data_IF_986302074150
#
_entry.id   IF_986302074150
#
_cell.length_a   1.000
_cell.length_b   1.000
_cell.length_c   1.000
_cell.angle_alpha   90.00
_cell.angle_beta   90.00
_cell.angle_gamma   90.00
#
_symmetry.space_group_name_H-M   'P 1'
#
loop_
_entity.id
_entity.type
_entity.pdbx_description
1 polymer ?
#
# COMPACT_ATOMS: atom_id res chain seq x y z
N UNK A 1 5.04 -11.54 4.60
CA UNK A 1 5.76 -11.30 6.23
C UNK A 1 5.41 -11.97 6.73
N UNK A 2 6.05 -12.80 7.88
CA UNK A 2 5.19 -13.60 9.30
C UNK A 2 5.99 -12.72 10.28
N UNK A 3 5.75 -13.06 11.51
CA UNK A 3 6.18 -11.80 12.75
C UNK A 3 6.03 -13.53 13.57
N UNK A 4 6.79 -13.24 14.65
CA UNK A 4 7.47 -14.35 15.33
C UNK A 4 7.56 -13.94 16.88
N UNK A 5 7.52 -14.38 17.55
CA UNK A 5 7.62 -13.73 19.05
C UNK A 5 9.08 -14.16 19.45
N UNK A 6 10.15 -13.98 19.70
CA UNK A 6 10.91 -14.29 20.75
C UNK A 6 12.59 -13.85 20.37
N UNK A 7 13.39 -13.41 21.41
CA UNK A 7 14.82 -13.05 21.19
C UNK A 7 15.29 -11.78 20.94
N UNK A 8 16.03 -11.38 20.25
CA UNK A 8 16.28 -9.84 19.58
C UNK A 8 15.37 -9.73 18.28
N UNK A 9 15.21 -8.37 17.83
CA UNK A 9 14.77 -7.92 16.64
C UNK A 9 15.62 -8.62 15.36
N UNK A 10 14.80 -9.23 14.86
CA UNK A 10 15.87 -9.77 13.31
C UNK A 10 14.93 -9.88 12.12
N UNK A 11 15.74 -9.83 11.01
CA UNK A 11 14.54 -9.97 9.50
C UNK A 11 15.67 -10.82 8.89
N UNK A 12 15.10 -12.08 8.62
CA UNK A 12 15.32 -13.10 7.84
C UNK A 12 14.54 -13.17 6.69
N UNK A 13 15.43 -13.25 5.21
CA UNK A 13 14.69 -13.71 4.61
C UNK A 13 14.58 -15.14 4.08
N UNK A 14 13.07 -16.04 3.69
CA UNK A 14 13.33 -16.92 3.81
C UNK A 14 12.65 -17.41 2.10
N UNK A 15 12.81 -18.71 1.58
CA UNK A 15 12.20 -18.98 0.29
C UNK A 15 10.35 -18.48 0.12
N UNK A 16 9.60 -18.27 1.14
CA UNK A 16 8.22 -17.83 1.31
C UNK A 16 8.06 -16.42 1.60
N UNK A 17 9.41 -15.41 1.85
CA UNK A 17 9.01 -14.26 1.91
C UNK A 17 10.00 -13.78 3.33
N UNK A 18 9.31 -12.98 3.98
CA UNK A 18 10.43 -12.68 5.19
C UNK A 18 9.86 -12.77 6.58
N UNK A 19 10.73 -13.24 7.78
CA UNK A 19 10.33 -13.57 9.13
C UNK A 19 10.76 -12.66 9.61
N UNK A 20 10.26 -11.90 10.44
CA UNK A 20 10.50 -10.96 11.63
C UNK A 20 10.42 -11.72 12.55
N UNK A 21 11.44 -11.41 13.51
CA UNK A 21 11.20 -11.90 14.88
C UNK A 21 11.63 -10.49 15.76
N UNK A 22 10.42 -10.25 16.85
CA UNK A 22 10.39 -9.63 17.86
C UNK A 22 10.69 -9.90 18.87
N UNK A 23 10.94 -8.68 20.08
CA UNK A 23 10.86 -9.27 21.18
C UNK A 23 9.75 -9.51 22.08
N UNK A 24 9.87 -10.20 23.04
CA UNK A 24 8.69 -10.98 23.73
C UNK A 24 7.76 -9.76 24.34
N UNK A 25 8.42 -8.58 24.89
CA UNK A 25 8.04 -7.06 25.04
C UNK A 25 7.30 -6.44 24.48
N UNK A 26 7.12 -6.88 23.14
CA UNK A 26 6.39 -6.13 21.89
C UNK A 26 5.33 -6.99 21.52
N UNK A 27 5.04 -8.29 22.53
CA UNK A 27 4.15 -9.46 21.96
C UNK A 27 2.44 -8.64 22.91
N UNK A 28 1.78 -8.05 21.66
CA UNK A 28 0.48 -7.99 22.18
C UNK A 28 -0.72 -9.15 22.98
N UNK A 29 -1.18 -8.00 23.80
CA UNK A 29 -2.26 -8.81 24.41
C UNK A 29 -3.02 -9.78 24.13
N UNK A 30 -4.05 -10.87 24.65
CA UNK A 30 -4.65 -11.28 24.15
C UNK A 30 -6.32 -10.89 23.65
N UNK A 31 -6.12 -9.66 22.91
CA UNK A 31 -7.49 -8.88 22.69
C UNK A 31 -6.99 -8.62 21.11
N UNK A 32 -8.29 -8.55 20.83
CA UNK A 32 -8.03 -8.04 18.96
C UNK A 32 -7.55 -6.50 18.66
N UNK A 33 -7.41 -5.43 19.51
CA UNK A 33 -7.35 -4.58 19.42
C UNK A 33 -5.63 -4.24 19.60
N UNK A 34 -5.54 -4.99 20.45
CA UNK A 34 -3.78 -5.31 20.85
C UNK A 34 -2.81 -5.74 19.58
N UNK A 35 -3.79 -6.92 18.93
CA UNK A 35 -3.47 -7.35 17.82
C UNK A 35 -3.18 -6.92 16.68
N UNK A 36 -4.43 -5.90 16.22
CA UNK A 36 -4.78 -4.82 15.10
C UNK A 36 -3.72 -3.36 15.57
N UNK A 37 -3.07 -3.07 16.75
CA UNK A 37 -2.39 -2.16 17.24
C UNK A 37 -0.81 -2.77 16.45
N UNK A 38 -0.86 -4.01 16.50
CA UNK A 38 0.64 -4.63 16.30
C UNK A 38 0.83 -4.75 14.83
N UNK A 39 -0.49 -5.40 14.22
CA UNK A 39 -0.40 -5.35 12.87
C UNK A 39 0.03 -4.10 12.17
N UNK A 40 -0.71 -3.04 12.12
CA UNK A 40 -0.80 -1.60 11.90
C UNK A 40 0.19 -0.69 11.96
N UNK A 41 1.16 -1.02 13.34
CA UNK A 41 2.67 0.09 13.64
C UNK A 41 3.38 -0.94 12.98
N UNK A 42 3.72 -2.47 13.14
CA UNK A 42 4.66 -3.30 12.66
C UNK A 42 4.91 -4.06 11.97
N UNK A 43 3.85 -4.15 10.90
CA UNK A 43 3.76 -5.62 9.94
C UNK A 43 3.24 -4.79 8.45
N UNK A 44 3.44 -5.43 7.47
CA UNK A 44 2.65 -4.61 6.32
C UNK A 44 0.98 -5.10 6.48
N UNK A 45 -0.12 -4.10 6.15
CA UNK A 45 -1.05 -4.40 6.15
C UNK A 45 -1.70 -5.55 5.21
N UNK A 46 -2.29 -6.27 5.70
CA UNK A 46 -2.59 -7.48 4.99
C UNK A 46 -4.20 -7.09 4.89
N UNK A 47 -4.98 -6.85 3.71
CA UNK A 47 -6.46 -5.56 3.53
C UNK A 47 -6.76 -7.20 3.68
N UNK A 48 -6.85 -8.00 2.72
CA UNK A 48 -8.01 -9.27 3.00
C UNK A 48 -8.13 -10.13 4.22
N UNK A 49 -6.97 -10.05 4.91
CA UNK A 49 -6.84 -10.63 6.23
C UNK A 49 -7.93 -9.30 7.15
N UNK A 50 -7.41 -8.23 6.92
CA UNK A 50 -8.32 -6.85 8.02
C UNK A 50 -9.69 -7.17 7.32
N UNK A 51 -10.23 -7.36 5.79
CA UNK A 51 -11.55 -6.97 5.93
C UNK A 51 -12.42 -8.35 6.36
N UNK A 52 -11.50 -9.49 6.33
CA UNK A 52 -12.58 -10.98 7.07
C UNK A 52 -12.42 -10.27 8.63
N UNK A 53 -11.81 -10.56 9.41
CA UNK A 53 -11.68 -9.55 10.67
C UNK A 53 -12.92 -8.76 11.14
N UNK A 54 -12.69 -7.47 10.08
CA UNK A 54 -13.53 -6.47 10.50
C UNK A 54 -15.35 -7.57 10.67
N UNK A 55 -15.50 -8.10 9.20
CA UNK A 55 -16.42 -8.53 9.22
C UNK A 55 -16.96 -9.71 10.49
N UNK A 56 -16.35 -10.29 10.71
CA UNK A 56 -16.23 -10.85 11.77
C UNK A 56 -16.81 -10.42 13.15
N UNK A 57 -15.74 -9.19 13.60
CA UNK A 57 -15.64 -8.64 14.75
C UNK A 57 -16.80 -7.44 14.61
N UNK A 58 -17.06 -7.32 13.77
CA UNK A 58 -18.25 -6.03 13.35
C UNK A 58 -17.82 -4.45 13.84
N UNK A 59 -18.51 -3.56 13.82
CA UNK A 59 -18.61 -2.20 14.03
C UNK A 59 -18.07 -1.76 15.95
N UNK A 60 -18.16 -2.39 16.40
CA UNK A 60 -18.93 -2.15 18.17
C UNK A 60 -17.06 -2.10 18.61
N UNK A 61 -16.15 -2.88 17.98
CA UNK A 61 -14.74 -3.08 18.95
C UNK A 61 -14.31 -1.94 18.28
N UNK A 62 -14.26 -2.01 17.07
CA UNK A 62 -13.33 -0.58 16.68
C UNK A 62 -13.77 0.80 17.07
N UNK A 63 -15.43 0.61 17.36
CA UNK A 63 -16.10 2.06 17.70
C UNK A 63 -15.85 2.21 19.33
N UNK A 64 -15.45 1.03 20.00
CA UNK A 64 -14.98 1.52 21.40
C UNK A 64 -13.56 2.25 21.07
N UNK A 65 -12.29 1.90 20.58
CA UNK A 65 -11.02 1.64 20.46
C UNK A 65 -10.95 2.87 20.41
N UNK A 66 -11.63 3.89 19.04
CA UNK A 66 -11.57 4.88 18.29
C UNK A 66 -12.40 6.15 19.58
N UNK A 67 -12.83 5.54 19.87
CA UNK A 67 -13.88 6.45 21.17
C UNK A 67 -12.89 6.64 22.61
N UNK A 68 -12.15 5.45 23.11
CA UNK A 68 -10.96 5.45 23.93
C UNK A 68 -9.97 6.14 23.52
N UNK A 69 -9.51 6.32 22.32
CA UNK A 69 -8.03 6.88 21.51
C UNK A 69 -8.23 7.76 20.60
N UNK A 70 -9.33 8.76 20.63
CA UNK A 70 -9.50 9.39 19.29
C UNK A 70 -8.61 10.25 18.96
N UNK A 71 -7.81 10.69 19.37
CA UNK A 71 -6.48 11.38 18.67
C UNK A 71 -5.05 10.50 18.21
N UNK A 72 -5.55 8.94 18.47
CA UNK A 72 -4.87 7.96 18.58
C UNK A 72 -4.58 7.62 16.62
N UNK A 73 -3.44 8.16 16.52
CA UNK A 73 -3.06 7.61 15.04
C UNK A 73 -3.15 6.18 14.65
N UNK A 74 -3.53 4.94 14.95
CA UNK A 74 -3.97 3.68 15.05
C UNK A 74 -4.99 3.41 15.06
N UNK A 75 -5.86 4.12 16.04
CA UNK A 75 -7.29 3.60 16.31
C UNK A 75 -8.23 5.06 14.82
N UNK A 76 -7.46 5.84 14.80
CA UNK A 76 -7.82 6.74 13.64
C UNK A 76 -7.93 5.90 11.97
N UNK A 77 -6.76 5.25 12.04
CA UNK A 77 -6.27 4.33 10.99
C UNK A 77 -7.44 3.37 11.09
N UNK A 78 -7.53 2.40 11.87
CA UNK A 78 -8.11 1.35 12.36
C UNK A 78 -9.45 1.93 11.59
N UNK A 79 -10.15 2.78 12.07
CA UNK A 79 -11.62 3.10 12.31
C UNK A 79 -12.15 3.24 10.52
N UNK A 80 -10.80 4.11 9.76
CA UNK A 80 -10.64 4.30 8.20
C UNK A 80 -10.54 3.16 7.65
N UNK A 81 -9.58 2.45 8.00
CA UNK A 81 -9.58 1.12 7.30
C UNK A 81 -11.03 0.45 7.24
N UNK A 82 -11.90 0.06 8.62
CA UNK A 82 -12.86 -0.43 8.57
C UNK A 82 -14.12 -0.02 7.74
N UNK A 83 -14.20 1.26 7.64
CA UNK A 83 -14.99 1.60 6.73
C UNK A 83 -14.77 1.42 5.36
N UNK A 84 -13.27 1.95 4.70
CA UNK A 84 -12.80 1.53 3.76
C UNK A 84 -13.04 0.21 2.96
N UNK A 85 -13.11 -0.95 3.73
CA UNK A 85 -13.11 -2.33 4.00
C UNK A 85 -14.52 -3.01 3.74
N UNK A 86 -14.92 -2.21 4.61
CA UNK A 86 -16.38 -3.13 5.28
C UNK A 86 -17.83 -2.56 4.35
N UNK A 87 -17.27 -0.78 4.05
CA UNK A 87 -18.27 0.35 3.28
C UNK A 87 -19.36 0.97 4.51
N UNK A 88 -19.19 -0.10 5.81
CA UNK A 88 -20.04 0.38 7.17
C UNK A 88 -19.57 1.64 7.60
N UNK A 89 -20.67 2.66 8.51
CA UNK A 89 -20.12 3.74 8.77
C UNK A 89 -19.88 3.49 10.08
N UNK A 90 -18.55 4.09 10.66
CA UNK A 90 -18.89 4.07 12.30
C UNK A 90 -19.21 6.03 12.62
N UNK A 91 -19.21 6.03 13.99
CA UNK A 91 -19.43 7.26 14.38
C UNK A 91 -18.68 8.22 14.57
N UNK A 92 -18.08 9.45 14.52
CA UNK A 92 -16.78 9.85 14.86
C UNK A 92 -16.74 10.31 16.42
N UNK A 93 -16.00 9.98 16.89
CA UNK A 93 -15.68 10.60 18.35
C UNK A 93 -15.93 11.53 18.71
N UNK A 94 -16.22 12.20 19.63
CA UNK A 94 -15.91 13.50 20.07
C UNK A 94 -14.49 13.31 21.06
N UNK A 95 -14.09 14.50 20.50
CA UNK A 95 -12.69 15.11 20.73
C UNK A 95 -11.70 14.49 19.12
N UNK A 96 -12.22 13.77 18.33
CA UNK A 96 -10.95 13.47 17.54
C UNK A 96 -10.35 14.75 16.85
N UNK A 97 -8.95 14.08 17.05
CA UNK A 97 -8.53 15.70 16.86
C UNK A 97 -6.49 14.81 16.38
N UNK A 98 -5.91 15.70 15.84
CA UNK A 98 -4.25 15.00 15.44
C UNK A 98 -3.89 15.59 14.13
N UNK A 99 -2.67 15.30 14.18
CA UNK A 99 -1.99 15.45 12.82
C UNK A 99 -2.81 14.33 11.66
N UNK A 100 -2.78 14.59 10.77
CA UNK A 100 -3.16 13.66 9.07
C UNK A 100 -1.99 12.75 9.26
N UNK A 101 -2.38 11.54 9.24
CA UNK A 101 -1.94 10.10 8.69
C UNK A 101 -1.81 9.60 7.75
N UNK A 102 -1.29 9.01 7.26
CA UNK A 102 -1.21 7.98 5.58
C UNK A 102 -1.93 6.66 6.20
N UNK A 103 -3.07 6.21 5.65
CA UNK A 103 -3.36 4.77 5.84
C UNK A 103 -2.16 3.56 5.49
N UNK A 104 -1.65 4.09 4.59
CA UNK A 104 -0.30 2.71 4.90
C UNK A 104 1.53 3.58 4.89
N UNK A 105 1.74 2.79 5.20
CA UNK A 105 3.16 3.62 5.55
C UNK A 105 4.31 3.01 3.94
N UNK A 106 3.77 4.06 3.30
CA UNK A 106 4.32 4.03 1.91
C UNK A 106 5.89 4.70 1.68
N UNK A 107 6.58 5.10 3.24
CA UNK A 107 7.91 5.24 3.32
C UNK A 107 8.56 3.93 3.01
N UNK A 108 8.34 2.75 3.91
CA UNK A 108 9.21 1.99 4.12
C UNK A 108 8.62 0.58 4.11
N UNK A 109 7.53 0.45 3.91
CA UNK A 109 6.67 -0.84 3.80
C UNK A 109 6.31 -1.83 3.02
N UNK A 110 4.99 -0.53 1.79
CA UNK A 110 4.73 -0.82 0.52
C UNK A 110 4.87 0.69 0.06
N UNK A 111 4.26 -0.01 -1.81
CA UNK A 111 4.39 1.04 -2.02
C UNK A 111 2.75 1.48 -2.44
N UNK A 112 2.61 2.62 -1.52
CA UNK A 112 1.84 3.77 -1.81
C UNK A 112 1.24 4.55 -3.00
N UNK A 113 0.13 4.82 -3.21
CA UNK A 113 -0.35 6.05 -3.98
C UNK A 113 1.00 7.06 -4.48
N UNK A 114 1.25 7.35 -5.43
CA UNK A 114 2.82 8.34 -5.89
C UNK A 114 2.32 9.74 -5.77
N UNK A 115 0.65 9.54 -5.52
CA UNK A 115 -0.05 11.28 -6.06
C UNK A 115 -0.20 11.77 -4.46
N UNK A 116 -0.64 12.56 -4.51
CA UNK A 116 -1.45 13.77 -2.65
C UNK A 116 -2.19 12.73 -3.26
N UNK A 117 -2.05 11.54 -1.60
CA UNK A 117 -3.84 10.62 -1.37
C UNK A 117 -4.52 11.83 -0.86
N UNK A 118 -5.71 10.96 -0.81
CA UNK A 118 -7.22 12.34 -0.45
C UNK A 118 -7.00 12.13 0.80
N UNK A 119 -7.53 13.70 1.45
CA UNK A 119 -7.61 13.82 3.20
C UNK A 119 -9.29 13.22 3.18
N UNK A 120 -9.33 12.53 4.39
CA UNK A 120 -10.28 11.98 4.91
C UNK A 120 -10.64 12.48 5.98
N UNK A 121 -11.26 14.23 6.04
CA UNK A 121 -11.07 14.43 7.79
C UNK A 121 -11.61 13.80 8.79
N UNK A 122 -13.05 13.17 8.16
CA UNK A 122 -13.31 12.55 9.07
C UNK A 122 -12.62 11.41 9.97
N UNK A 123 -11.74 11.27 9.95
CA UNK A 123 -10.39 9.85 10.45
C UNK A 123 -9.44 10.65 10.69
N UNK A 124 -9.15 12.46 9.67
CA UNK A 124 -8.16 12.79 9.44
C UNK A 124 -6.77 11.93 9.29
N UNK A 125 -7.24 11.48 8.48
CA UNK A 125 -6.60 9.89 7.53
C UNK A 125 -6.19 10.32 6.13
N UNK A 126 -5.17 10.52 5.27
CA UNK A 126 -4.76 10.16 4.12
C UNK A 126 -5.26 8.92 3.46
N UNK A 127 -6.08 9.00 2.26
CA UNK A 127 -5.99 7.71 1.89
C UNK A 127 -5.10 7.65 0.69
N UNK A 128 -4.14 6.57 0.80
CA UNK A 128 -3.09 6.81 0.12
C UNK A 128 -2.70 5.29 -0.28
N UNK A 129 -4.22 4.57 -0.60
CA UNK A 129 -4.15 2.98 -1.08
C UNK A 129 -3.97 3.35 -2.59
N UNK A 130 -3.26 2.22 -3.14
CA UNK A 130 -3.18 2.32 -4.52
C UNK A 130 -3.90 1.36 -5.17
N UNK A 131 -5.33 1.10 -4.61
CA UNK A 131 -6.40 0.79 -5.40
C UNK A 131 -7.81 1.51 -5.04
N UNK A 132 -8.81 0.47 -5.30
CA UNK A 132 -10.61 0.47 -4.72
C UNK A 132 -10.56 -0.37 -3.88
N UNK A 133 -11.50 -0.23 -3.36
CA UNK A 133 -11.92 -1.25 -1.94
C UNK A 133 -12.17 -2.77 -2.88
N UNK A 134 -12.69 -3.09 -3.80
CA UNK A 134 -12.93 -4.13 -4.69
C UNK A 134 -11.08 -4.12 -5.39
N UNK A 135 -10.36 -4.09 -5.35
CA UNK A 135 -9.06 -4.09 -6.30
C UNK A 135 -7.89 -3.30 -5.53
N UNK A 136 -7.12 -3.58 -4.43
CA UNK A 136 -6.27 -3.21 -3.69
C UNK A 136 -4.69 -3.62 -3.48
N UNK A 137 -3.57 -4.39 -4.54
CA UNK A 137 -2.61 -5.15 -4.25
C UNK A 137 -1.71 -4.10 -3.79
N UNK A 138 -1.37 -4.94 -2.58
CA UNK A 138 0.04 -4.35 -1.75
C UNK A 138 1.21 -4.89 -2.15
N UNK A 139 1.72 -3.92 -2.56
CA UNK A 139 3.38 -4.33 -2.96
C UNK A 139 4.35 -4.09 -2.08
N UNK A 140 5.02 -4.91 -1.21
CA UNK A 140 5.99 -4.93 -0.57
C UNK A 140 7.47 -4.34 -1.20
N UNK A 141 7.88 -3.01 -0.36
CA UNK A 141 9.29 -2.05 -0.89
C UNK A 141 10.40 -3.30 -0.85
N UNK A 142 10.84 -3.91 -1.34
CA UNK A 142 12.13 -4.27 -1.52
C UNK A 142 13.51 -3.46 -1.88
N UNK A 143 14.61 -4.03 -1.86
CA UNK A 143 15.75 -3.11 -2.29
C UNK A 143 15.47 -2.44 -3.59
N UNK A 144 15.38 -3.63 -4.78
CA UNK A 144 14.92 -3.01 -5.71
C UNK A 144 13.94 -2.23 -6.52
N UNK A 145 12.63 -1.99 -5.59
CA UNK A 145 11.80 -1.15 -5.56
C UNK A 145 12.28 0.29 -5.03
N UNK A 146 13.11 0.28 -4.09
CA UNK A 146 13.51 1.83 -3.53
C UNK A 146 14.90 1.87 -4.09
N UNK A 147 15.53 1.26 -4.91
CA UNK A 147 16.53 2.03 -6.08
C UNK A 147 16.08 2.49 -7.31
N UNK A 148 14.66 1.85 -7.75
CA UNK A 148 13.74 2.52 -8.57
C UNK A 148 13.52 3.68 -8.22
N UNK A 149 12.60 3.95 -7.19
CA UNK A 149 12.18 4.84 -6.72
C UNK A 149 12.56 6.00 -6.79
N UNK A 150 14.15 5.83 -6.63
CA UNK A 150 15.40 7.27 -6.09
C UNK A 150 15.57 7.51 -7.62
N UNK A 151 14.94 6.81 -8.91
CA UNK A 151 15.37 7.20 -10.06
C UNK A 151 15.09 8.44 -10.62
N UNK A 152 15.79 9.58 -10.67
CA UNK A 152 15.02 10.64 -11.59
C UNK A 152 14.69 10.36 -13.05
N UNK A 153 13.61 10.07 -13.69
CA UNK A 153 13.67 10.24 -15.08
C UNK A 153 13.64 10.87 -15.54
N UNK A 154 13.06 11.89 -15.13
CA UNK A 154 13.54 13.07 -16.16
C UNK A 154 14.53 13.73 -16.18
N UNK A 155 15.83 13.57 -15.04
CA UNK A 155 16.89 13.46 -15.89
C UNK A 155 17.73 12.94 -16.36
N UNK A 156 17.00 11.42 -16.63
CA UNK A 156 17.83 10.60 -17.53
C UNK A 156 17.35 10.62 -19.04
N UNK A 157 15.62 10.77 -19.52
CA UNK A 157 15.26 11.40 -20.35
C UNK A 157 15.95 12.48 -20.75
N UNK A 158 15.87 13.77 -20.17
CA UNK A 158 16.68 15.03 -20.30
C UNK A 158 18.67 14.82 -20.66
N UNK A 159 19.14 13.69 -20.29
CA UNK A 159 20.36 13.23 -20.74
C UNK A 159 20.67 12.31 -21.68
N UNK A 160 19.52 11.84 -22.43
CA UNK A 160 18.77 11.17 -23.58
C UNK A 160 18.61 12.07 -24.73
N UNK A 161 17.97 13.12 -24.53
CA UNK A 161 17.44 14.30 -25.24
C UNK A 161 19.01 14.37 -25.56
N UNK A 162 19.61 15.14 -24.57
CA UNK A 162 21.22 16.33 -24.76
C UNK A 162 21.79 15.14 -25.78
N UNK A 163 22.29 13.98 -25.88
CA UNK A 163 22.83 12.85 -26.12
C UNK A 163 22.68 12.68 -27.96
N UNK A 164 21.09 12.48 -28.20
CA UNK A 164 20.71 11.76 -29.16
C UNK A 164 19.93 12.35 -29.95
N UNK A 165 19.31 13.39 -29.28
CA UNK A 165 18.06 14.50 -30.00
C UNK A 165 16.54 14.08 -29.56
N UNK A 166 15.76 15.02 -30.06
CA UNK A 166 14.32 14.59 -29.34
C UNK A 166 13.43 14.02 -30.73
N UNK A 167 14.27 13.84 -32.01
CA UNK A 167 14.07 13.09 -32.80
C UNK A 167 14.06 11.62 -33.03
N UNK A 168 15.33 11.32 -32.29
CA UNK A 168 15.50 9.63 -31.95
C UNK A 168 14.67 9.02 -31.04
N UNK A 169 14.83 10.02 -30.02
CA UNK A 169 13.64 9.15 -28.39
C UNK A 169 12.48 9.40 -29.21
N UNK A 170 11.72 9.90 -30.39
CA UNK A 170 10.40 9.93 -30.43
C UNK A 170 10.78 9.35 -31.63
N UNK A 171 11.22 8.96 -32.43
CA UNK A 171 10.57 7.67 -32.84
C UNK A 171 11.14 6.19 -32.10
N UNK A 172 12.07 6.36 -31.39
CA UNK A 172 12.36 5.12 -30.69
C UNK A 172 11.29 5.07 -29.60
N UNK A 173 10.48 5.88 -29.02
CA UNK A 173 9.47 5.62 -28.18
C UNK A 173 8.25 4.98 -29.42
N UNK A 174 7.56 5.83 -30.48
CA UNK A 174 6.91 4.87 -31.21
C UNK A 174 7.40 3.65 -31.68
N UNK A 175 7.98 3.25 -32.03
CA UNK A 175 8.86 1.58 -32.42
C UNK A 175 8.61 0.50 -31.27
N UNK A 176 9.09 1.39 -30.07
CA UNK A 176 8.77 0.54 -28.90
C UNK A 176 7.34 0.36 -28.63
N UNK A 177 6.51 1.66 -28.61
CA UNK A 177 5.02 1.28 -28.15
C UNK A 177 4.58 0.23 -29.37
N UNK A 178 4.71 0.50 -30.68
CA UNK A 178 4.02 -0.84 -31.85
C UNK A 178 4.79 -1.93 -31.34
N UNK A 179 5.40 -2.04 -31.15
CA UNK A 179 6.67 -3.40 -30.88
C UNK A 179 5.42 -4.03 -29.62
N UNK A 180 5.72 -3.31 -28.58
CA UNK A 180 4.48 -3.83 -27.53
C UNK A 180 3.47 -4.07 -27.61
N UNK A 181 2.20 -3.53 -27.98
CA UNK A 181 1.30 -3.42 -28.82
C UNK A 181 1.02 -4.54 -29.67
N UNK A 182 2.00 -4.74 -30.50
CA UNK A 182 1.68 -6.37 -31.13
C UNK A 182 2.52 -7.33 -30.75
N UNK A 183 3.52 -7.05 -29.33
CA UNK A 183 3.52 -8.48 -27.86
C UNK A 183 2.49 -8.75 -27.40
N UNK A 184 1.84 -7.96 -26.97
CA UNK A 184 0.14 -8.56 -26.32
C UNK A 184 -0.89 -8.48 -27.06
N UNK A 185 -1.24 -8.24 -28.22
CA UNK A 185 -1.82 -8.76 -29.17
C UNK A 185 -1.44 -10.41 -29.53
N UNK A 186 -0.11 -10.46 -29.99
CA UNK A 186 0.53 -12.02 -29.54
C UNK A 186 0.01 -13.13 -28.52
N UNK A 187 -0.04 -12.52 -27.29
CA UNK A 187 -0.01 -12.50 -26.40
C UNK A 187 -1.74 -13.23 -25.92
N UNK A 188 -2.75 -12.09 -26.06
CA UNK A 188 -4.32 -12.09 -26.30
C UNK A 188 -4.60 -13.49 -27.23
N UNK A 189 -3.76 -13.59 -28.11
CA UNK A 189 -4.22 -14.51 -29.66
C UNK A 189 -4.47 -13.81 -30.48
N UNK A 190 -4.98 -12.44 -30.64
CA UNK A 190 -5.48 -11.84 -31.56
C UNK A 190 -4.51 -11.14 -32.56
N UNK A 191 -3.29 -12.05 -32.87
CA UNK A 191 -2.26 -11.92 -33.54
C UNK A 191 -2.62 -11.50 -35.27
N UNK A 192 -3.82 -11.91 -35.86
CA UNK A 192 -4.23 -11.81 -37.14
C UNK A 192 -4.88 -10.12 -37.54
N UNK A 193 -4.87 -9.39 -36.31
CA UNK A 193 -5.47 -8.19 -35.96
C UNK A 193 -4.73 -7.20 -36.58
N UNK A 194 -3.27 -7.65 -36.87
CA UNK A 194 -2.05 -6.57 -36.95
C UNK A 194 -2.57 -5.16 -37.89
N UNK A 195 -3.46 -5.25 -38.74
CA UNK A 195 -3.88 -4.27 -39.83
C UNK A 195 -4.53 -2.77 -38.71
N UNK A 196 -4.78 -3.29 -37.40
CA UNK A 196 -5.44 -2.35 -37.02
C UNK A 196 -4.79 -0.98 -36.21
N UNK A 197 -3.01 -1.15 -36.41
CA UNK A 197 -2.33 -0.52 -35.47
C UNK A 197 -1.39 0.27 -36.73
N UNK A 198 -2.21 0.71 -37.56
CA UNK A 198 -1.04 1.56 -38.58
C UNK A 198 -1.45 3.25 -38.38
#
# INVERSE_FOLDING_TARGET
>A
VVSRMGGRRATQVTANGWLETWPEAARPSADVVSHLLFHLRHEVPHLGLLARLFEQIGPDIIQAWVDAEPTGQYARRAAFLYEWLTGQTLRVPVGLAGNYVNALDGTRRVVASTGRGQRVSRWRVVDNLPGTRHFCPLVVKTEAIRSAESLDVHQLVDGLMAEFGPDLLMRSAVWLTLRESRASFSIEGEGHQVSRVQ
#
